data_IF_038017317831
#
_entry.id   IF_038017317831
#
_cell.length_a   1.000
_cell.length_b   1.000
_cell.length_c   1.000
_cell.angle_alpha   90.00
_cell.angle_beta   90.00
_cell.angle_gamma   90.00
#
_symmetry.space_group_name_H-M   'P 1'
#
loop_
_entity.id
_entity.type
_entity.pdbx_description
1 polymer ?
#
# COMPACT_ATOMS: atom_id res chain seq x y z
N UNK A 1 30.21 45.75 -4.53
CA UNK A 1 28.96 45.23 -4.29
C UNK A 1 28.20 46.70 -4.15
N UNK A 2 28.18 47.83 -3.30
CA UNK A 2 27.00 48.17 -4.05
C UNK A 2 26.16 48.99 -4.69
N UNK A 3 27.09 49.48 -5.87
CA UNK A 3 26.31 49.59 -7.15
C UNK A 3 25.80 48.15 -8.30
N UNK A 4 26.28 46.97 -7.53
CA UNK A 4 25.54 45.66 -7.71
C UNK A 4 24.13 45.35 -7.20
N UNK A 5 23.65 45.58 -5.56
CA UNK A 5 22.84 45.93 -5.04
C UNK A 5 21.57 46.82 -5.74
N UNK A 6 22.29 48.55 -5.93
CA UNK A 6 21.28 49.31 -6.20
C UNK A 6 20.86 48.84 -7.97
N UNK A 7 21.56 48.22 -8.82
CA UNK A 7 20.80 47.35 -10.08
C UNK A 7 20.02 46.35 -9.64
N UNK A 8 19.95 45.24 -8.74
CA UNK A 8 19.64 44.21 -8.10
C UNK A 8 17.99 44.92 -7.86
N UNK A 9 18.31 46.08 -6.92
CA UNK A 9 16.99 46.51 -6.46
C UNK A 9 16.08 47.30 -7.26
N UNK A 10 16.91 47.87 -8.26
CA UNK A 10 16.38 48.43 -10.08
C UNK A 10 15.72 47.20 -10.66
N UNK A 11 16.10 46.22 -9.63
CA UNK A 11 14.93 45.00 -10.89
C UNK A 11 16.17 44.35 -11.46
N UNK A 12 17.16 44.75 -12.08
CA UNK A 12 18.44 45.01 -13.21
C UNK A 12 18.86 43.37 -12.65
N UNK A 13 19.15 42.52 -12.46
CA UNK A 13 19.20 41.26 -12.20
C UNK A 13 20.25 40.55 -13.05
N UNK A 14 20.55 40.76 -14.07
CA UNK A 14 21.67 40.08 -14.88
C UNK A 14 22.60 41.31 -14.77
N UNK A 15 22.37 42.35 -14.81
CA UNK A 15 23.42 43.70 -15.29
C UNK A 15 24.20 43.82 -13.30
N UNK A 16 22.98 43.56 -11.98
CA UNK A 16 23.81 43.22 -10.88
C UNK A 16 25.02 42.34 -10.80
N UNK A 17 24.44 40.84 -11.71
CA UNK A 17 25.49 39.48 -11.52
C UNK A 17 26.78 39.73 -12.03
N UNK A 18 26.44 40.61 -13.57
CA UNK A 18 27.67 41.43 -14.52
C UNK A 18 28.63 42.26 -13.16
N UNK A 19 28.25 42.86 -12.57
CA UNK A 19 28.86 44.01 -11.92
C UNK A 19 28.99 43.53 -10.50
N UNK A 20 28.60 42.24 -9.62
CA UNK A 20 28.95 41.63 -8.68
C UNK A 20 30.47 40.37 -9.20
N UNK A 21 30.53 40.10 -10.68
CA UNK A 21 31.29 39.38 -10.79
C UNK A 21 32.83 39.77 -11.42
N UNK A 22 32.91 40.81 -11.06
CA UNK A 22 34.06 41.73 -11.24
C UNK A 22 34.79 41.82 -10.17
N UNK A 23 34.40 40.97 -9.52
CA UNK A 23 34.81 41.05 -7.88
C UNK A 23 35.39 39.07 -7.60
N UNK A 24 36.98 39.42 -8.22
CA UNK A 24 37.73 37.92 -8.56
C UNK A 24 37.91 37.52 -6.46
N UNK A 25 38.49 36.22 -6.55
CA UNK A 25 38.92 35.56 -5.55
C UNK A 25 39.72 36.79 -4.56
N UNK A 26 39.79 36.20 -3.39
CA UNK A 26 40.87 36.74 -2.68
C UNK A 26 40.65 38.16 -2.13
N UNK A 27 39.31 39.36 -2.88
CA UNK A 27 38.94 40.40 -2.17
C UNK A 27 37.92 39.79 -1.34
N UNK A 28 38.15 41.09 -0.36
CA UNK A 28 37.03 41.24 0.71
C UNK A 28 35.88 40.96 0.60
N UNK A 29 35.29 41.39 0.00
CA UNK A 29 33.90 41.25 -0.68
C UNK A 29 33.30 40.28 -1.60
N UNK A 30 34.51 38.90 -1.99
CA UNK A 30 33.99 37.60 -2.82
C UNK A 30 33.06 37.02 -2.79
N UNK A 31 32.96 36.28 -1.52
CA UNK A 31 31.76 35.60 -0.65
C UNK A 31 30.74 36.17 -0.56
N UNK A 32 30.04 37.51 0.16
CA UNK A 32 29.20 38.32 -0.27
C UNK A 32 28.28 38.48 -2.19
N UNK A 33 29.46 38.98 -3.04
CA UNK A 33 29.27 38.78 -4.00
C UNK A 33 28.72 37.32 -4.69
N UNK A 34 29.53 36.69 -4.58
CA UNK A 34 29.00 34.85 -4.82
C UNK A 34 27.81 34.70 -4.07
N UNK A 35 27.53 34.75 -3.15
CA UNK A 35 26.34 34.53 -2.23
C UNK A 35 25.18 35.30 -3.17
N UNK A 36 25.46 36.59 -3.27
CA UNK A 36 24.37 37.60 -4.05
C UNK A 36 23.86 37.49 -5.99
N UNK A 37 25.51 36.57 -6.32
CA UNK A 37 25.34 35.95 -7.50
C UNK A 37 24.01 35.21 -7.27
N UNK A 38 24.20 33.87 -6.82
CA UNK A 38 23.04 32.84 -6.67
C UNK A 38 22.03 33.23 -6.06
N UNK A 39 21.55 34.10 -5.38
CA UNK A 39 20.84 34.69 -5.23
C UNK A 39 19.61 35.57 -5.90
N UNK A 40 20.67 35.97 -7.12
CA UNK A 40 19.73 36.83 -7.80
C UNK A 40 19.53 35.70 -9.24
N UNK A 41 20.36 34.20 -9.70
CA UNK A 41 20.72 33.74 -10.39
C UNK A 41 19.75 32.91 -10.44
N UNK A 42 19.17 33.11 -9.41
CA UNK A 42 17.67 32.03 -8.44
C UNK A 42 16.50 32.49 -9.04
N UNK A 43 16.24 33.68 -8.68
CA UNK A 43 15.06 34.98 -8.58
C UNK A 43 14.73 35.27 -10.09
N UNK A 44 15.97 34.98 -11.51
CA UNK A 44 15.82 34.76 -12.74
C UNK A 44 15.07 33.76 -12.81
N UNK A 45 15.12 32.46 -12.85
CA UNK A 45 15.11 31.24 -12.93
C UNK A 45 13.55 31.51 -12.49
N UNK A 46 13.26 31.28 -10.46
CA UNK A 46 11.77 31.80 -10.54
C UNK A 46 10.76 32.25 -11.47
N UNK A 47 11.37 33.11 -11.88
CA UNK A 47 10.86 34.28 -12.55
C UNK A 47 10.25 34.11 -14.33
N UNK A 48 11.53 32.75 -14.58
CA UNK A 48 11.19 32.39 -16.02
C UNK A 48 10.41 30.89 -16.14
N UNK A 49 10.59 29.89 -14.44
CA UNK A 49 10.30 28.77 -14.44
C UNK A 49 8.70 28.79 -13.83
N UNK A 50 8.24 29.86 -13.10
CA UNK A 50 6.69 30.13 -12.63
C UNK A 50 5.47 29.70 -13.31
N UNK A 51 5.63 30.33 -14.61
CA UNK A 51 4.81 30.20 -15.13
C UNK A 51 4.45 28.73 -16.09
N UNK A 52 5.38 27.90 -15.72
CA UNK A 52 5.15 26.76 -15.96
C UNK A 52 4.30 25.89 -14.84
N UNK A 53 5.23 26.51 -13.63
CA UNK A 53 4.21 25.64 -12.37
C UNK A 53 3.06 26.08 -12.25
N UNK A 54 2.68 27.37 -12.50
CA UNK A 54 1.73 27.82 -12.26
C UNK A 54 0.34 27.04 -13.28
N UNK A 55 0.94 27.10 -14.99
CA UNK A 55 0.35 26.79 -15.94
C UNK A 55 -0.08 24.56 -15.27
N UNK A 56 1.07 24.04 -14.86
CA UNK A 56 0.77 22.83 -13.86
C UNK A 56 -0.23 22.51 -13.33
N UNK A 57 0.19 23.65 -12.24
CA UNK A 57 -0.97 23.30 -10.99
C UNK A 57 -2.68 23.83 -11.43
N UNK A 58 -2.47 24.92 -12.75
CA UNK A 58 -3.89 24.53 -12.93
C UNK A 58 -4.53 23.78 -13.56
N UNK A 59 -3.59 22.54 -14.55
CA UNK A 59 -4.08 21.75 -14.89
C UNK A 59 -4.44 20.60 -14.02
N UNK A 60 -3.72 20.65 -13.04
CA UNK A 60 -4.15 19.43 -11.70
C UNK A 60 -5.54 20.09 -11.03
N UNK A 61 -5.65 20.99 -10.68
CA UNK A 61 -6.48 21.61 -10.32
C UNK A 61 -7.85 21.40 -11.08
N UNK A 62 -7.85 21.11 -12.47
CA UNK A 62 -9.01 20.51 -13.72
C UNK A 62 -8.36 18.79 -13.71
N UNK A 63 -8.30 18.44 -12.50
CA UNK A 63 -7.97 17.21 -12.59
C UNK A 63 -7.06 15.99 -13.83
N UNK A 64 -6.54 16.94 -14.25
CA UNK A 64 -5.38 16.78 -15.74
C UNK A 64 -4.07 16.33 -14.76
N UNK A 65 -3.90 15.54 -14.08
CA UNK A 65 -2.43 15.09 -13.22
C UNK A 65 -1.33 14.74 -14.03
N UNK A 66 -1.84 14.25 -15.00
CA UNK A 66 -0.64 14.09 -16.40
C UNK A 66 -0.36 15.03 -17.01
N UNK A 67 -1.36 15.86 -17.31
CA UNK A 67 -0.42 16.72 -18.17
C UNK A 67 0.16 17.94 -16.71
N UNK A 68 -0.65 17.51 -16.06
CA UNK A 68 0.20 18.79 -14.89
C UNK A 68 2.07 18.12 -14.46
N UNK A 69 2.03 16.96 -14.61
CA UNK A 69 3.15 16.07 -14.27
C UNK A 69 4.00 16.51 -15.24
N UNK A 70 3.82 16.60 -16.54
CA UNK A 70 3.98 16.49 -18.01
C UNK A 70 4.84 17.64 -18.19
N UNK A 71 3.89 19.18 -17.43
CA UNK A 71 4.41 20.50 -17.16
C UNK A 71 5.27 20.59 -16.13
N UNK A 72 5.07 20.49 -15.14
CA UNK A 72 6.07 20.39 -13.75
C UNK A 72 7.33 19.74 -14.24
N UNK A 73 7.60 18.44 -15.23
CA UNK A 73 8.86 18.05 -15.55
C UNK A 73 9.75 19.04 -16.85
N UNK A 74 9.20 20.40 -16.87
CA UNK A 74 10.17 21.19 -17.63
C UNK A 74 10.99 21.84 -16.73
N UNK A 75 10.78 22.06 -15.60
CA UNK A 75 11.43 22.53 -14.62
C UNK A 75 12.53 21.73 -14.07
N UNK A 76 14.24 22.37 -15.16
CA UNK A 76 14.65 21.14 -14.89
C UNK A 76 15.54 20.94 -13.45
N UNK A 77 15.79 19.78 -13.04
CA UNK A 77 16.44 19.71 -12.07
C UNK A 77 17.40 20.28 -11.10
N UNK A 78 18.27 21.35 -11.57
CA UNK A 78 18.89 21.81 -11.00
C UNK A 78 18.73 23.88 -10.64
N UNK A 79 17.45 23.75 -10.98
CA UNK A 79 16.27 24.69 -10.78
C UNK A 79 15.79 25.35 -9.85
N UNK A 80 15.65 26.34 -9.51
CA UNK A 80 15.08 27.35 -8.40
C UNK A 80 13.58 26.44 -7.46
N UNK A 81 13.14 26.68 -8.77
CA UNK A 81 11.76 25.62 -8.65
C UNK A 81 11.59 24.47 -8.52
N UNK A 82 12.88 23.46 -8.87
CA UNK A 82 12.86 22.40 -9.32
C UNK A 82 12.41 21.34 -7.99
N UNK A 83 12.91 22.38 -6.34
CA UNK A 83 12.01 20.97 -5.79
C UNK A 83 10.64 21.07 -5.15
N UNK A 84 9.99 22.63 -5.15
CA UNK A 84 8.53 22.89 -5.55
C UNK A 84 7.84 22.14 -6.36
N UNK A 85 8.34 21.77 -7.69
CA UNK A 85 7.80 21.17 -8.90
C UNK A 85 7.21 19.51 -8.75
N UNK A 86 9.18 18.76 -7.70
CA UNK A 86 9.11 17.58 -7.74
C UNK A 86 8.10 17.36 -6.61
N UNK A 87 7.90 18.28 -5.70
CA UNK A 87 6.75 18.14 -4.39
C UNK A 87 5.24 17.75 -5.19
N UNK A 88 5.06 18.89 -5.69
CA UNK A 88 3.86 19.05 -6.93
C UNK A 88 3.60 17.54 -7.55
N UNK A 89 4.51 17.48 -8.58
CA UNK A 89 4.67 15.92 -9.33
C UNK A 89 4.24 14.98 -8.11
N UNK A 90 5.11 14.18 -7.13
CA UNK A 90 4.76 13.45 -5.77
C UNK A 90 2.86 13.40 -5.52
N UNK A 91 2.56 14.38 -5.54
CA UNK A 91 1.45 14.67 -5.19
C UNK A 91 0.49 14.03 -5.93
N UNK A 92 0.46 14.40 -7.00
CA UNK A 92 -0.46 14.33 -8.83
C UNK A 92 -0.18 12.78 -8.79
N UNK A 93 1.02 12.50 -8.59
CA UNK A 93 1.40 10.81 -9.15
C UNK A 93 0.18 10.01 -8.02
N UNK A 94 0.38 10.42 -6.44
CA UNK A 94 -0.36 9.96 -5.84
C UNK A 94 -1.89 10.18 -5.70
N UNK A 95 -2.38 11.20 -6.26
CA UNK A 95 -3.94 11.47 -6.78
C UNK A 95 -4.13 9.94 -7.98
N UNK A 96 -3.38 9.96 -9.01
CA UNK A 96 -3.01 8.58 -10.36
C UNK A 96 -3.38 7.64 -9.77
N UNK A 97 -2.31 6.93 -8.51
CA UNK A 97 -2.79 6.33 -7.85
C UNK A 97 -3.96 5.47 -6.96
N UNK A 98 -4.14 6.99 -6.46
CA UNK A 98 -5.55 6.72 -5.82
C UNK A 98 -6.75 6.23 -6.65
N UNK A 99 -7.20 7.41 -7.80
CA UNK A 99 -8.33 7.05 -8.73
C UNK A 99 -7.78 5.67 -8.95
N UNK A 100 -6.65 5.60 -10.13
CA UNK A 100 -6.00 3.79 -10.37
C UNK A 100 -6.69 2.84 -9.48
N UNK A 101 -6.62 2.49 -7.86
CA UNK A 101 -6.67 1.84 -7.06
C UNK A 101 -8.31 1.70 -6.85
N UNK A 102 -9.05 3.11 -6.86
CA UNK A 102 -10.64 3.32 -6.93
C UNK A 102 -11.51 2.34 -7.96
N UNK A 103 -10.86 2.47 -9.19
CA UNK A 103 -11.30 1.67 -10.27
C UNK A 103 -11.51 0.27 -10.46
N UNK A 104 -9.89 0.14 -10.16
CA UNK A 104 -9.70 -1.50 -9.91
C UNK A 104 -10.49 -2.08 -8.93
N UNK A 105 -10.63 -1.95 -7.94
CA UNK A 105 -11.54 -1.70 -6.52
C UNK A 105 -12.74 -2.22 -6.99
N UNK A 106 -13.32 -1.64 -7.70
CA UNK A 106 -14.60 -1.13 -8.36
C UNK A 106 -15.29 -2.57 -9.44
N UNK A 107 -13.90 -2.63 -10.79
CA UNK A 107 -14.23 -3.85 -11.64
C UNK A 107 -13.83 -4.61 -10.69
N UNK A 108 -13.22 -5.20 -9.51
CA UNK A 108 -13.28 -6.51 -9.09
C UNK A 108 -14.44 -6.70 -7.88
N UNK A 109 -14.76 -6.06 -7.77
CA UNK A 109 -16.04 -6.12 -6.77
C UNK A 109 -17.62 -6.42 -7.67
N UNK A 110 -17.46 -6.12 -8.68
CA UNK A 110 -18.32 -6.22 -9.52
C UNK A 110 -18.54 -8.04 -9.89
N UNK A 111 -17.68 -8.64 -9.64
CA UNK A 111 -18.14 -9.83 -10.12
C UNK A 111 -18.32 -10.36 -8.35
N UNK A 112 -18.97 -10.05 -7.42
CA UNK A 112 -19.25 -10.62 -6.16
C UNK A 112 -19.21 -11.75 -5.58
N UNK A 113 -17.47 -12.09 -5.79
CA UNK A 113 -16.97 -13.35 -4.88
C UNK A 113 -16.49 -12.88 -3.81
N UNK A 114 -16.34 -13.28 -2.98
CA UNK A 114 -15.37 -13.57 -1.46
C UNK A 114 -13.84 -12.30 -2.37
N UNK A 115 -13.64 -13.68 -2.91
CA UNK A 115 -11.93 -13.14 -2.86
C UNK A 115 -11.99 -11.62 -3.71
N UNK A 116 -12.81 -11.20 -4.58
CA UNK A 116 -13.04 -10.07 -5.18
C UNK A 116 -13.07 -9.18 -4.29
N UNK A 117 -14.13 -9.32 -3.62
CA UNK A 117 -14.36 -8.62 -2.67
C UNK A 117 -13.55 -7.85 -2.06
N UNK A 118 -12.76 -9.03 -1.32
CA UNK A 118 -11.34 -9.09 -0.31
C UNK A 118 -10.13 -8.23 -1.07
N UNK A 119 -10.26 -8.19 -2.50
CA UNK A 119 -9.21 -7.71 -3.11
C UNK A 119 -9.35 -5.79 -3.36
N UNK A 120 -10.57 -5.54 -3.75
CA UNK A 120 -11.47 -4.93 -3.81
C UNK A 120 -10.98 -3.69 -2.58
N UNK A 121 -11.64 -4.33 -1.29
CA UNK A 121 -11.08 -3.43 -0.18
C UNK A 121 -9.68 -3.47 -0.09
N UNK A 122 -9.31 -4.39 -0.33
CA UNK A 122 -7.14 -4.19 0.21
C UNK A 122 -7.04 -3.25 -0.88
N UNK A 123 -7.38 -2.96 -1.96
CA UNK A 123 -7.03 -2.05 -2.54
C UNK A 123 -7.51 -0.40 -1.99
N UNK A 124 -8.97 -0.03 -2.15
CA UNK A 124 -9.65 0.70 -1.07
C UNK A 124 -8.76 1.41 -0.37
N UNK A 125 -8.45 0.65 0.81
CA UNK A 125 -7.38 0.45 2.17
C UNK A 125 -6.00 1.05 1.77
N UNK A 126 -5.98 1.23 0.35
CA UNK A 126 -4.21 1.53 0.19
C UNK A 126 -4.78 3.33 -0.24
N UNK A 127 -6.01 3.54 -0.63
CA UNK A 127 -6.18 4.81 -0.97
C UNK A 127 -5.93 5.66 0.19
N UNK A 128 -5.65 7.13 -0.13
CA UNK A 128 -5.04 8.17 0.78
C UNK A 128 -6.40 8.84 1.62
N UNK A 129 -6.87 9.09 3.02
CA UNK A 129 -7.73 9.84 3.21
C UNK A 129 -8.18 11.23 2.42
N UNK A 130 -6.64 11.90 2.37
CA UNK A 130 -6.43 13.08 1.68
C UNK A 130 -6.69 13.07 -0.08
N UNK A 131 -6.86 12.24 -0.57
CA UNK A 131 -6.82 12.35 -2.36
C UNK A 131 -8.48 12.39 -2.56
N UNK A 132 -8.32 13.25 -3.50
CA UNK A 132 -10.21 13.44 -3.96
C UNK A 132 -10.90 12.49 -4.08
N UNK A 133 -10.46 11.39 -4.12
CA UNK A 133 -11.43 10.01 -4.23
C UNK A 133 -11.61 9.23 -2.47
N UNK A 134 -10.27 10.13 -1.74
CA UNK A 134 -10.14 9.19 -0.53
C UNK A 134 -11.48 9.44 0.63
N UNK A 135 -12.55 10.41 0.55
CA UNK A 135 -13.69 10.49 0.71
C UNK A 135 -14.64 8.98 0.70
N UNK A 136 -14.74 8.83 -0.60
CA UNK A 136 -15.93 7.21 -0.73
C UNK A 136 -15.35 6.11 -0.48
N UNK A 137 -13.94 6.08 0.54
CA UNK A 137 -12.84 4.81 1.30
C UNK A 137 -13.54 4.33 1.97
N UNK A 138 -14.56 5.04 3.23
CA UNK A 138 -14.95 4.06 4.25
C UNK A 138 -16.13 3.38 3.76
N UNK A 139 -16.92 4.14 3.14
CA UNK A 139 -18.26 3.57 2.24
C UNK A 139 -17.85 2.32 1.38
N UNK A 140 -17.20 2.51 0.79
CA UNK A 140 -16.48 1.16 0.06
C UNK A 140 -16.17 0.02 0.92
N UNK A 141 -14.99 0.04 1.33
CA UNK A 141 -14.97 -0.83 2.60
C UNK A 141 -15.81 -1.04 3.59
N UNK A 142 -16.89 -0.35 4.40
CA UNK A 142 -18.06 -1.33 4.60
C UNK A 142 -18.94 -1.83 3.56
N UNK A 143 -19.57 -1.31 2.66
CA UNK A 143 -20.86 -1.70 1.73
C UNK A 143 -19.46 -3.19 0.99
N UNK A 144 -18.50 -3.76 0.66
CA UNK A 144 -18.09 -4.60 0.55
C UNK A 144 -17.81 -5.77 1.49
N UNK A 145 -17.85 -5.36 3.14
CA UNK A 145 -17.71 -5.98 4.06
C UNK A 145 -18.95 -6.38 4.34
N UNK A 146 -19.53 -5.94 4.42
CA UNK A 146 -21.07 -6.35 4.27
C UNK A 146 -21.61 -7.33 3.54
N UNK A 147 -21.03 -7.65 1.94
CA UNK A 147 -21.44 -8.29 0.52
C UNK A 147 -20.17 -9.22 1.40
N UNK A 148 -19.24 -9.78 1.97
CA UNK A 148 -18.46 -10.85 2.17
C UNK A 148 -19.02 -11.42 3.28
N UNK A 149 -19.57 -10.53 4.35
CA UNK A 149 -20.68 -11.10 6.01
C UNK A 149 -21.74 -12.12 4.99
N UNK A 150 -22.40 -11.11 4.36
CA UNK A 150 -23.54 -12.11 3.60
C UNK A 150 -23.09 -13.48 2.90
N UNK A 151 -22.37 -13.90 2.32
CA UNK A 151 -21.83 -14.43 0.93
C UNK A 151 -21.41 -16.28 1.97
N UNK A 152 -20.99 -15.35 3.43
CA UNK A 152 -20.09 -16.06 4.60
C UNK A 152 -21.51 -16.77 5.26
N UNK A 153 -22.62 -16.18 5.47
CA UNK A 153 -23.15 -16.48 6.10
C UNK A 153 -24.20 -17.30 5.13
N UNK A 154 -24.23 -17.47 3.88
CA UNK A 154 -24.37 -18.47 2.86
C UNK A 154 -23.93 -19.60 2.59
N UNK A 155 -22.64 -19.25 3.20
CA UNK A 155 -21.51 -20.65 2.98
C UNK A 155 -21.50 -21.59 4.07
N UNK A 156 -21.86 -20.71 5.19
CA UNK A 156 -22.21 -21.40 6.84
C UNK A 156 -23.86 -22.42 6.51
N UNK A 157 -24.71 -21.57 6.15
CA UNK A 157 -25.48 -22.24 5.87
C UNK A 157 -26.04 -23.25 4.56
N UNK A 158 -24.66 -23.57 4.32
CA UNK A 158 -24.59 -24.17 3.53
C UNK A 158 -23.33 -25.46 3.81
N UNK A 159 -23.14 -25.66 5.55
CA UNK A 159 -22.54 -26.39 6.03
C UNK A 159 -20.94 -25.77 5.91
N UNK A 160 -20.41 -24.99 4.80
CA UNK A 160 -19.40 -24.72 5.05
C UNK A 160 -18.58 -23.82 5.84
N UNK A 161 -18.52 -24.13 7.10
CA UNK A 161 -17.98 -22.97 8.04
C UNK A 161 -16.96 -22.85 7.69
N UNK A 162 -15.76 -23.44 7.09
CA UNK A 162 -14.66 -23.60 6.70
C UNK A 162 -14.35 -22.39 5.76
N UNK A 163 -14.59 -22.57 4.69
CA UNK A 163 -15.01 -21.16 3.92
C UNK A 163 -15.58 -20.38 4.31
N UNK A 164 -16.82 -20.28 5.32
CA UNK A 164 -17.18 -18.99 5.77
C UNK A 164 -16.51 -18.54 6.88
N UNK A 165 -15.64 -19.09 7.74
CA UNK A 165 -14.40 -18.11 8.56
C UNK A 165 -13.68 -18.01 7.88
N UNK A 166 -13.05 -18.38 6.45
CA UNK A 166 -12.04 -17.49 5.20
C UNK A 166 -11.97 -16.83 5.18
N UNK A 167 -14.02 -16.62 4.59
CA UNK A 167 -14.31 -14.85 4.20
C UNK A 167 -14.43 -13.78 4.89
N UNK A 168 -15.24 -14.25 6.31
CA UNK A 168 -14.78 -13.24 7.42
C UNK A 168 -13.45 -12.79 7.82
N UNK A 169 -12.38 -13.56 7.53
CA UNK A 169 -10.95 -13.52 7.62
C UNK A 169 -10.58 -11.73 6.57
N UNK A 170 -11.23 -11.68 5.52
CA UNK A 170 -11.21 -10.73 4.46
C UNK A 170 -11.81 -9.45 5.02
N UNK A 171 -12.39 -9.59 5.99
CA UNK A 171 -13.26 -8.59 6.67
C UNK A 171 -12.34 -7.50 7.40
N UNK A 172 -11.78 -5.78 7.21
CA UNK A 172 -10.88 -5.76 7.92
C UNK A 172 -11.04 -4.97 9.38
N UNK A 173 -10.62 -4.71 9.89
CA UNK A 173 -10.89 -4.29 11.81
C UNK A 173 -11.35 -2.74 11.32
N UNK A 174 -11.08 -1.89 10.67
CA UNK A 174 -11.74 -0.39 10.05
C UNK A 174 -13.13 -0.44 9.78
N UNK A 175 -13.80 -1.66 9.43
CA UNK A 175 -15.24 -1.69 8.71
C UNK A 175 -16.59 -1.77 9.66
N UNK A 176 -17.40 -1.73 9.34
CA UNK A 176 -18.44 -1.64 10.43
C UNK A 176 -19.57 -3.22 10.75
N UNK A 177 -19.14 -4.23 9.38
CA UNK A 177 -18.64 -5.51 9.54
C UNK A 177 -18.30 -6.32 10.35
N UNK A 178 -17.03 -5.54 10.81
CA UNK A 178 -15.93 -6.52 11.90
C UNK A 178 -16.62 -7.10 12.63
N UNK A 179 -17.41 -6.20 13.94
CA UNK A 179 -17.89 -7.41 15.31
C UNK A 179 -18.29 -8.08 14.83
N UNK A 180 -19.68 -8.12 13.31
CA UNK A 180 -20.22 -9.37 13.34
C UNK A 180 -19.36 -10.82 12.93
N UNK A 181 -18.48 -10.07 12.15
CA UNK A 181 -17.53 -10.75 11.64
C UNK A 181 -16.68 -11.63 13.04
N UNK A 182 -16.51 -11.10 13.97
CA UNK A 182 -16.12 -11.53 14.83
C UNK A 182 -17.03 -12.96 15.59
N UNK A 183 -18.00 -12.04 16.17
CA UNK A 183 -19.00 -13.15 16.43
C UNK A 183 -19.30 -14.36 15.82
N UNK A 184 -19.44 -14.20 14.59
CA UNK A 184 -19.87 -15.69 13.57
C UNK A 184 -18.08 -16.53 13.63
N UNK A 185 -17.20 -15.83 13.31
CA UNK A 185 -15.92 -16.35 13.34
C UNK A 185 -15.69 -17.44 14.48
N UNK A 186 -16.33 -17.15 16.12
CA UNK A 186 -16.57 -17.52 17.26
C UNK A 186 -17.46 -19.23 16.89
N UNK A 187 -18.54 -18.48 16.88
CA UNK A 187 -19.82 -19.53 16.77
C UNK A 187 -19.29 -20.65 15.96
N UNK A 188 -19.29 -20.14 14.90
CA UNK A 188 -18.78 -21.49 13.67
C UNK A 188 -17.02 -22.15 13.85
N UNK A 189 -16.30 -21.39 14.57
CA UNK A 189 -15.31 -22.58 14.64
C UNK A 189 -15.86 -23.58 16.47
N UNK A 190 -17.36 -23.53 17.22
CA UNK A 190 -17.67 -24.36 17.92
C UNK A 190 -18.04 -25.26 16.84
N UNK A 191 -18.92 -25.42 15.66
CA UNK A 191 -19.34 -26.44 14.94
C UNK A 191 -18.37 -26.90 14.15
N UNK A 192 -16.90 -26.18 13.54
CA UNK A 192 -15.87 -26.93 12.95
C UNK A 192 -15.25 -27.68 14.22
N UNK A 193 -14.99 -27.59 15.22
CA UNK A 193 -14.16 -28.78 16.49
C UNK A 193 -15.04 -29.84 16.15
N UNK A 194 -14.14 -31.48 16.51
CA UNK A 194 -14.87 -32.49 16.80
C UNK A 194 -15.01 -32.66 18.62
N UNK A 195 -16.08 -32.71 18.69
CA UNK A 195 -16.49 -32.73 19.76
C UNK A 195 -15.30 -33.27 20.73
N UNK A 196 -15.15 -32.59 21.87
CA UNK A 196 -13.68 -33.34 22.64
C UNK A 196 -13.94 -35.08 22.69
N UNK A 197 -13.04 -35.68 22.64
CA UNK A 197 -13.86 -37.36 23.01
C UNK A 197 -13.54 -37.27 24.83
N UNK A 198 -14.52 -37.74 25.31
CA UNK A 198 -14.26 -37.76 26.61
C UNK A 198 -13.22 -38.89 27.12
N UNK A 199 -12.37 -37.96 27.71
CA UNK A 199 -10.98 -38.64 28.31
C UNK A 199 -11.28 -39.42 29.49
N UNK A 200 -11.46 -40.49 29.21
CA UNK A 200 -11.55 -41.66 29.46
C UNK A 200 -10.15 -42.02 30.18
N UNK A 201 -10.23 -42.32 31.93
CA UNK A 201 -8.76 -42.20 31.94
C UNK A 201 -7.89 -43.58 31.52
N UNK A 202 -6.99 -43.24 30.62
CA UNK A 202 -6.07 -44.02 30.17
C UNK A 202 -5.31 -44.19 31.12
N UNK A 203 -5.66 -45.82 31.93
CA UNK A 203 -4.86 -46.55 33.37
C UNK A 203 -3.35 -46.62 32.80
N UNK A 204 -3.13 -46.27 33.88
CA UNK A 204 -1.56 -45.95 34.09
C UNK A 204 -0.87 -47.76 33.52
N UNK A 205 0.50 -47.65 33.04
CA UNK A 205 0.59 -48.74 32.08
C UNK A 205 1.15 -49.73 33.22
N UNK A 206 0.78 -51.40 33.21
CA UNK A 206 1.19 -52.16 33.99
C UNK A 206 2.61 -52.21 33.93
N UNK A 207 3.30 -53.01 34.95
CA UNK A 207 4.58 -52.97 34.79
C UNK A 207 4.39 -54.81 33.78
N UNK A 208 5.84 -54.54 33.28
CA UNK A 208 6.09 -55.72 32.48
C UNK A 208 6.64 -57.23 33.53
N UNK A 209 5.66 -58.23 33.23
CA UNK A 209 6.20 -59.67 33.67
C UNK A 209 6.92 -60.15 32.59
N UNK A 210 7.68 -60.82 32.43
CA UNK A 210 8.46 -61.71 31.31
C UNK A 210 8.51 -63.56 31.93
N UNK A 211 9.03 -64.16 31.00
CA UNK A 211 8.68 -65.33 31.28
C UNK A 211 7.91 -66.65 30.77
N UNK A 212 8.47 -67.69 30.40
CA UNK A 212 7.89 -68.41 28.69
C UNK A 212 7.57 -69.43 29.12
N UNK A 213 7.21 -70.41 27.60
CA UNK A 213 7.51 -71.72 27.26
C UNK A 213 8.28 -71.84 26.23
N UNK A 214 8.09 -73.51 26.00
CA UNK A 214 9.10 -74.24 24.96
C UNK A 214 8.57 -75.00 24.51
N UNK A 215 8.83 -75.75 23.12
CA UNK A 215 9.37 -76.94 22.35
C UNK A 215 8.63 -78.02 21.67
N UNK A 216 8.46 -78.74 21.05
CA UNK A 216 7.77 -79.93 20.42
C UNK A 216 6.43 -79.89 20.29
N UNK A 217 6.03 -80.36 18.95
CA UNK A 217 6.85 -81.46 17.75
C UNK A 217 5.40 -81.39 16.72
N UNK A 218 6.16 -81.95 15.22
CA UNK A 218 6.43 -83.15 15.49
C UNK A 218 6.80 -83.36 13.55
N UNK A 219 6.05 -83.73 12.42
CA UNK A 219 6.78 -84.53 11.35
C UNK A 219 5.87 -84.62 10.29
N UNK A 220 6.04 -84.87 8.79
CA UNK A 220 5.07 -84.88 7.71
C UNK A 220 4.68 -85.93 7.19
N UNK A 221 3.90 -86.29 5.85
CA UNK A 221 5.03 -86.97 4.50
C UNK A 221 4.47 -85.43 3.66
N UNK A 222 5.21 -86.15 2.04
CA UNK A 222 5.74 -87.06 1.16
C UNK A 222 6.33 -86.84 0.02
N UNK A 223 7.19 -87.25 -0.47
CA UNK A 223 7.91 -86.66 -1.51
C UNK A 223 7.05 -87.80 -3.21
N UNK A 224 6.91 -87.98 -4.55
CA UNK A 224 8.31 -87.16 -5.40
C UNK A 224 7.67 -87.46 -6.70
N UNK A 225 8.34 -87.49 -7.97
CA UNK A 225 9.23 -86.82 -8.57
C UNK A 225 9.19 -86.83 -9.88
N UNK A 226 10.41 -85.98 -10.53
CA UNK A 226 11.31 -85.37 -11.66
C UNK A 226 10.23 -84.78 -12.67
N UNK A 227 10.60 -84.39 -13.80
CA UNK A 227 12.15 -84.82 -14.27
C UNK A 227 12.77 -83.58 -15.03
#
# INVERSE_FOLDING_TARGET
MRQARELANGGNLEQAIQQAERIGRGRALYSEARQSINQWQATIQRRIDQPILDQAIALANAQNYEAAISTARQIEGNRALSGEARLQISRWQAEINAQNNLRRAQELASSRTVDSLGQAVQLIRQVPRSSDVGGQRLQLVNNWSYQILSLAQEQAQSGNYQQAIRALQQIPAESAAYNSAQSFSQEWRSFNQPSPVPLTPVAPPAPRVESPLSTESELPPLESPQN
#
